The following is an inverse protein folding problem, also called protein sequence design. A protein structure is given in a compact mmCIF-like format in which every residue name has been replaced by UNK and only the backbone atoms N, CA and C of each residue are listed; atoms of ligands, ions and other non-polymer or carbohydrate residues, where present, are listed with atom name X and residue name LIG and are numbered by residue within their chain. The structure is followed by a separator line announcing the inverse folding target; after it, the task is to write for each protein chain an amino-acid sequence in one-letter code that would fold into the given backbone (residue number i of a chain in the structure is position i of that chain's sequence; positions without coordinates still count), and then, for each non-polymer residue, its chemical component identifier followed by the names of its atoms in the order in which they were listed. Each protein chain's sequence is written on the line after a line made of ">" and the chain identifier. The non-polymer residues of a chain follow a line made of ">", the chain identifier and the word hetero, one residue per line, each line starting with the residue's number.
data_IF_087358077148
#
_entry.id   IF_087358077148
#
_cell.length_a   1.000
_cell.length_b   1.000
_cell.length_c   1.000
_cell.angle_alpha   90.00
_cell.angle_beta   90.00
_cell.angle_gamma   90.00
#
_symmetry.space_group_name_H-M   'P 1'
#
loop_
_entity.id
_entity.type
_entity.pdbx_description
1 polymer ?
#
# COMPACT_ATOMS: atom_id res chain seq x y z
N UNK A 1 -32.21 22.75 13.06
CA UNK A 1 -32.03 21.41 14.19
C UNK A 1 -31.80 20.11 13.67
N UNK A 2 -30.68 19.62 12.75
CA UNK A 2 -30.73 18.21 12.57
C UNK A 2 -30.71 17.29 13.95
N UNK A 3 -32.04 16.73 14.04
CA UNK A 3 -32.44 15.98 15.08
C UNK A 3 -31.45 14.61 14.22
N UNK A 4 -30.46 14.12 15.16
CA UNK A 4 -29.59 12.73 15.17
C UNK A 4 -30.99 11.76 15.59
N UNK A 5 -31.29 10.89 14.74
CA UNK A 5 -32.49 9.09 15.08
C UNK A 5 -31.13 8.53 16.12
N UNK A 6 -31.90 8.38 17.20
CA UNK A 6 -30.77 7.39 18.06
C UNK A 6 -30.20 6.32 17.41
N UNK A 7 -29.20 5.84 17.04
CA UNK A 7 -28.85 4.72 16.30
C UNK A 7 -29.49 3.44 17.06
N UNK A 8 -30.06 2.49 16.58
CA UNK A 8 -30.64 1.36 17.36
C UNK A 8 -29.24 0.82 17.74
N UNK A 9 -29.72 0.85 19.27
CA UNK A 9 -28.31 -0.69 19.98
C UNK A 9 -28.79 -1.86 19.47
N UNK A 10 -28.13 -2.50 19.00
CA UNK A 10 -27.94 -3.75 18.77
C UNK A 10 -27.22 -5.12 19.33
N UNK A 11 -27.23 -5.84 19.56
CA UNK A 11 -26.63 -6.99 20.07
C UNK A 11 -25.18 -7.47 19.61
N UNK A 12 -23.64 -7.04 20.37
CA UNK A 12 -23.16 -7.20 20.07
C UNK A 12 -22.75 -8.92 19.59
N UNK A 13 -23.30 -9.74 19.84
CA UNK A 13 -23.32 -11.26 19.81
C UNK A 13 -23.64 -11.92 18.58
N UNK A 14 -25.16 -11.56 18.72
CA UNK A 14 -25.67 -11.98 17.04
C UNK A 14 -26.27 -10.88 16.25
N UNK A 15 -25.77 -9.60 16.27
CA UNK A 15 -26.24 -8.46 16.26
C UNK A 15 -27.59 -8.25 15.77
N UNK A 16 -28.51 -8.65 16.33
CA UNK A 16 -29.89 -8.13 16.14
C UNK A 16 -30.39 -7.47 16.86
N UNK A 17 -31.35 -6.53 16.33
CA UNK A 17 -31.61 -5.01 17.11
C UNK A 17 -32.38 -5.47 18.61
N UNK A 18 -32.72 -4.89 19.56
CA UNK A 18 -33.37 -4.97 21.00
C UNK A 18 -34.63 -4.85 20.43
N UNK A 19 -35.92 -6.02 20.46
CA UNK A 19 -37.22 -5.91 20.38
C UNK A 19 -38.20 -6.05 21.76
N UNK A 20 -38.75 -5.18 22.19
CA UNK A 20 -39.80 -5.30 23.24
C UNK A 20 -39.11 -5.16 24.40
N UNK A 21 -39.46 -5.76 25.47
CA UNK A 21 -39.05 -6.22 26.88
C UNK A 21 -38.01 -7.14 27.01
N UNK A 22 -37.24 -7.42 26.03
CA UNK A 22 -35.70 -8.11 25.99
C UNK A 22 -34.76 -7.62 26.53
N UNK A 23 -34.64 -7.60 28.09
CA UNK A 23 -33.75 -7.27 28.43
C UNK A 23 -32.31 -7.42 28.25
N UNK A 24 -31.21 -6.82 28.28
CA UNK A 24 -30.24 -6.88 27.78
C UNK A 24 -29.11 -6.58 28.93
N UNK A 25 -27.94 -7.19 28.81
CA UNK A 25 -26.63 -6.94 29.87
C UNK A 25 -25.75 -6.33 28.87
N UNK A 26 -25.05 -5.18 29.46
CA UNK A 26 -23.45 -5.01 29.00
C UNK A 26 -22.20 -5.21 29.68
N UNK A 27 -21.59 -5.53 28.64
CA UNK A 27 -20.27 -6.37 28.97
C UNK A 27 -19.52 -5.21 29.57
N UNK A 28 -18.84 -5.49 30.44
CA UNK A 28 -17.83 -4.83 31.67
C UNK A 28 -17.02 -3.96 31.18
N UNK A 29 -16.54 -4.60 29.95
CA UNK A 29 -14.90 -4.16 29.30
C UNK A 29 -15.18 -2.98 28.53
N UNK A 30 -15.99 -3.44 27.44
CA UNK A 30 -16.24 -2.32 26.15
C UNK A 30 -17.96 -1.97 26.30
N UNK A 31 -18.20 -1.77 27.21
CA UNK A 31 -20.26 -1.56 26.97
C UNK A 31 -20.99 -2.00 26.30
N UNK A 32 -20.75 -2.86 25.33
CA UNK A 32 -21.25 -3.11 24.47
C UNK A 32 -22.82 -3.81 25.10
N UNK A 33 -23.75 -4.18 24.61
CA UNK A 33 -25.25 -4.41 24.90
C UNK A 33 -25.07 -6.07 24.11
N UNK A 34 -25.64 -6.90 24.79
CA UNK A 34 -25.64 -8.24 24.47
C UNK A 34 -27.22 -8.96 25.20
N UNK A 35 -28.15 -9.46 24.33
CA UNK A 35 -29.42 -10.01 24.71
C UNK A 35 -28.93 -10.95 25.82
N UNK A 36 -29.60 -10.88 26.89
CA UNK A 36 -30.19 -12.12 27.92
C UNK A 36 -29.81 -13.59 28.02
N UNK A 37 -30.20 -13.95 26.62
CA UNK A 37 -30.08 -15.60 26.03
C UNK A 37 -29.12 -15.73 25.31
N UNK A 38 -28.65 -14.66 24.91
CA UNK A 38 -26.72 -14.32 24.13
C UNK A 38 -25.65 -14.47 24.76
N UNK A 39 -26.01 -14.51 26.19
CA UNK A 39 -24.96 -14.51 27.70
C UNK A 39 -24.30 -15.84 27.75
N UNK A 40 -25.22 -16.54 27.55
CA UNK A 40 -24.76 -18.24 28.16
C UNK A 40 -24.25 -18.20 29.34
N UNK A 41 -25.19 -17.49 30.38
CA UNK A 41 -25.02 -17.27 31.68
C UNK A 41 -25.93 -18.86 32.13
N UNK A 42 -25.79 -19.20 33.70
CA UNK A 42 -26.53 -19.71 34.19
C UNK A 42 -27.32 -19.66 35.21
N UNK A 43 -28.36 -19.59 35.54
CA UNK A 43 -29.46 -19.24 36.20
C UNK A 43 -29.15 -18.65 37.76
N UNK A 44 -27.94 -18.96 38.34
CA UNK A 44 -27.27 -18.44 39.39
C UNK A 44 -26.73 -17.14 38.89
N UNK A 45 -26.11 -17.36 37.51
CA UNK A 45 -24.92 -16.18 37.02
C UNK A 45 -26.34 -14.92 37.05
N UNK A 46 -27.38 -15.33 36.05
CA UNK A 46 -28.44 -14.26 35.99
C UNK A 46 -28.61 -13.62 37.30
N UNK A 47 -29.05 -14.51 38.31
CA UNK A 47 -29.39 -13.34 39.55
C UNK A 47 -28.36 -12.79 39.92
N UNK A 48 -27.28 -13.15 39.75
CA UNK A 48 -26.44 -11.98 40.12
C UNK A 48 -26.13 -10.59 39.68
N UNK A 49 -25.82 -11.05 38.09
CA UNK A 49 -26.69 -9.45 37.81
C UNK A 49 -27.16 -8.04 37.91
N UNK A 50 -28.44 -8.41 38.10
CA UNK A 50 -28.49 -6.92 38.36
C UNK A 50 -28.36 -5.76 40.34
N UNK A 51 -27.66 -7.07 40.48
CA UNK A 51 -26.90 -6.72 41.98
C UNK A 51 -26.26 -5.70 41.76
N UNK A 52 -26.14 -4.32 42.63
CA UNK A 52 -25.36 -3.11 42.36
C UNK A 52 -23.96 -2.78 42.82
N UNK A 53 -23.57 -3.81 43.98
CA UNK A 53 -22.16 -4.54 43.81
C UNK A 53 -21.69 -5.86 43.92
N UNK A 54 -22.20 -6.51 42.21
CA UNK A 54 -21.58 -7.67 41.71
C UNK A 54 -19.99 -7.55 41.54
N UNK A 55 -19.82 -9.07 42.59
CA UNK A 55 -18.37 -9.41 42.09
C UNK A 55 -17.79 -9.99 40.82
N UNK A 56 -19.13 -10.61 40.70
CA UNK A 56 -19.30 -11.27 38.38
C UNK A 56 -19.75 -10.12 37.73
N UNK A 57 -18.00 -10.02 37.11
CA UNK A 57 -17.96 -9.54 35.49
C UNK A 57 -18.48 -10.34 34.65
N UNK A 58 -19.07 -10.11 33.63
CA UNK A 58 -19.93 -10.04 32.21
C UNK A 58 -18.59 -9.75 31.29
N UNK A 59 -17.94 -10.40 30.98
CA UNK A 59 -16.97 -9.81 29.49
C UNK A 59 -17.98 -11.07 28.28
N UNK A 60 -17.79 -9.87 27.19
CA UNK A 60 -18.34 -10.63 26.14
C UNK A 60 -17.22 -11.49 25.26
N UNK A 61 -17.46 -12.46 24.48
CA UNK A 61 -16.40 -13.19 23.92
C UNK A 61 -15.12 -12.51 23.07
N UNK A 62 -15.58 -11.60 21.80
CA UNK A 62 -14.50 -10.69 21.88
C UNK A 62 -13.75 -10.16 22.86
N UNK A 63 -13.70 -9.46 24.09
CA UNK A 63 -13.45 -8.83 25.16
C UNK A 63 -12.30 -9.88 25.58
N UNK A 64 -12.86 -11.21 25.99
CA UNK A 64 -12.09 -12.32 26.00
C UNK A 64 -11.12 -12.67 25.35
N UNK A 65 -10.95 -13.02 23.73
CA UNK A 65 -9.77 -13.20 23.21
C UNK A 65 -9.21 -12.29 22.81
N UNK A 66 -9.88 -10.49 23.42
CA UNK A 66 -8.51 -9.97 23.34
C UNK A 66 -7.71 -10.03 24.61
N UNK A 67 -8.34 -10.12 25.87
CA UNK A 67 -7.77 -10.45 27.02
C UNK A 67 -6.64 -11.23 27.07
N UNK A 68 -7.22 -12.86 26.76
CA UNK A 68 -6.49 -13.90 26.21
C UNK A 68 -4.57 -13.36 24.95
N UNK A 69 -4.66 -12.80 24.22
CA UNK A 69 -3.56 -11.91 23.53
C UNK A 69 -3.20 -10.73 23.80
N UNK A 70 -3.81 -10.13 25.20
CA UNK A 70 -2.37 -9.03 25.81
C UNK A 70 -1.58 -9.64 26.26
N UNK A 71 -0.98 -10.86 26.82
CA UNK A 71 0.12 -10.31 27.26
C UNK A 71 1.67 -11.05 25.74
N UNK A 72 0.80 -11.66 25.11
CA UNK A 72 1.68 -11.48 23.59
C UNK A 72 1.84 -10.12 23.18
N UNK A 73 1.05 -9.63 23.36
CA UNK A 73 0.87 -8.19 22.39
C UNK A 73 1.84 -7.51 23.50
N UNK A 74 2.12 -7.41 24.62
CA UNK A 74 3.28 -6.71 25.56
C UNK A 74 4.14 -7.30 25.27
N UNK A 75 4.24 -8.65 25.01
CA UNK A 75 5.76 -9.47 25.07
C UNK A 75 6.19 -8.79 23.62
N UNK A 76 5.59 -8.66 22.26
CA UNK A 76 6.08 -8.31 20.96
C UNK A 76 6.10 -6.49 21.25
N UNK A 77 5.61 -5.90 22.17
CA UNK A 77 5.88 -4.09 22.13
C UNK A 77 7.09 -4.24 22.90
N UNK A 78 7.22 -5.14 23.76
CA UNK A 78 8.79 -5.09 24.68
C UNK A 78 9.96 -5.47 23.63
N UNK A 79 9.83 -6.69 23.11
CA UNK A 79 10.55 -7.13 21.52
C UNK A 79 11.18 -5.45 20.79
N UNK A 80 10.43 -4.98 20.43
CA UNK A 80 10.00 -3.38 19.59
C UNK A 80 10.66 -2.46 20.31
N UNK A 81 10.24 -2.17 21.20
CA UNK A 81 11.22 -1.26 22.42
C UNK A 81 12.71 -1.68 22.46
N UNK A 82 13.08 -2.73 22.20
CA UNK A 82 13.99 -3.52 22.66
C UNK A 82 15.17 -3.48 21.03
N UNK A 83 14.07 -3.31 19.84
CA UNK A 83 15.10 -3.00 18.94
C UNK A 83 15.37 -1.70 18.64
N UNK A 84 14.61 -0.33 18.69
CA UNK A 84 14.52 0.73 18.65
C UNK A 84 15.62 1.61 18.77
N UNK A 85 16.50 1.28 20.15
CA UNK A 85 17.71 1.57 20.22
C UNK A 85 18.56 1.40 19.16
N UNK A 86 18.72 0.09 18.99
CA UNK A 86 19.97 -0.30 17.71
C UNK A 86 19.44 0.45 16.41
N UNK A 87 17.88 0.45 15.49
CA UNK A 87 17.94 1.45 15.19
C UNK A 87 18.10 2.76 15.15
N UNK A 88 18.01 3.27 16.19
CA UNK A 88 18.49 4.62 16.27
C UNK A 88 19.88 4.94 16.34
N UNK A 89 20.58 4.20 16.75
CA UNK A 89 22.04 4.17 16.87
C UNK A 89 22.67 3.80 15.78
N UNK A 90 21.86 2.88 14.82
CA UNK A 90 22.02 2.56 13.17
C UNK A 90 21.47 3.88 12.07
N UNK A 91 20.67 4.58 12.52
CA UNK A 91 19.98 5.87 12.19
C UNK A 91 21.62 7.24 12.66
N UNK A 92 22.97 6.41 11.84
CA UNK A 92 24.02 7.47 12.14
C UNK A 92 23.23 8.61 10.78
N UNK A 93 22.67 9.96 11.40
CA UNK A 93 22.73 11.25 9.92
C UNK A 93 23.41 10.76 8.69
N UNK A 94 22.88 10.51 8.15
CA UNK A 94 24.19 10.44 6.87
C UNK A 94 24.07 11.63 6.50
N UNK A 95 25.44 11.76 6.62
CA UNK A 95 25.70 13.37 6.35
C UNK A 95 25.60 13.33 4.14
N UNK A 96 25.22 14.79 4.26
CA UNK A 96 25.45 14.85 2.71
C UNK A 96 26.78 14.27 1.95
N UNK A 97 27.76 14.20 2.66
CA UNK A 97 29.11 13.56 2.38
C UNK A 97 28.84 11.83 2.20
N UNK A 98 28.12 11.29 3.13
CA UNK A 98 27.99 9.84 2.99
C UNK A 98 26.89 9.32 1.56
N UNK A 99 25.88 10.25 1.79
CA UNK A 99 25.31 10.12 0.36
C UNK A 99 26.13 10.59 -0.66
N UNK A 100 26.70 11.50 -0.73
CA UNK A 100 27.83 11.67 -1.44
C UNK A 100 28.62 10.50 -2.24
N UNK A 101 28.93 10.05 -0.95
CA UNK A 101 30.34 8.51 -1.27
C UNK A 101 29.28 7.20 -1.57
N UNK A 102 28.28 6.97 -1.18
CA UNK A 102 27.24 6.14 -1.87
C UNK A 102 27.15 6.51 -2.96
N UNK A 103 27.20 7.67 -3.70
CA UNK A 103 27.11 7.88 -5.31
C UNK A 103 28.03 8.42 -5.93
N UNK A 104 29.26 8.83 -5.39
CA UNK A 104 30.26 8.96 -5.98
C UNK A 104 31.55 7.84 -5.93
N UNK A 105 31.23 6.75 -4.89
CA UNK A 105 32.06 5.57 -4.55
C UNK A 105 31.60 4.71 -5.61
N UNK A 106 32.37 4.51 -6.94
CA UNK A 106 31.99 3.81 -8.07
C UNK A 106 30.99 2.53 -7.41
N UNK A 107 29.16 2.44 -8.02
CA UNK A 107 29.21 1.19 -7.51
C UNK A 107 29.70 0.35 -8.92
N UNK A 108 30.79 -0.90 -8.23
CA UNK A 108 30.61 -1.58 -9.26
C UNK A 108 29.09 -2.51 -9.85
N UNK A 109 29.54 -0.63 -10.99
CA UNK A 109 28.15 -1.19 -11.85
C UNK A 109 28.73 -2.11 -13.42
N UNK A 110 29.27 -2.99 -12.97
CA UNK A 110 29.94 -4.09 -13.44
C UNK A 110 28.59 -4.90 -13.72
N UNK A 111 28.13 -4.19 -14.78
CA UNK A 111 26.20 -4.49 -15.69
C UNK A 111 25.29 -5.39 -14.85
N UNK A 112 24.29 -4.00 -14.79
CA UNK A 112 23.11 -3.90 -14.66
C UNK A 112 22.63 -4.08 -16.48
N UNK A 113 22.36 -4.76 -16.49
CA UNK A 113 21.87 -5.33 -17.64
C UNK A 113 20.54 -3.95 -18.47
N UNK A 114 20.59 -3.36 -19.22
CA UNK A 114 19.75 -2.41 -19.57
C UNK A 114 18.42 -2.62 -20.14
N UNK A 115 17.45 -2.57 -19.45
CA UNK A 115 16.21 -3.44 -19.71
C UNK A 115 15.79 -2.57 -21.19
N UNK A 116 15.60 -3.88 -21.89
CA UNK A 116 15.00 -3.36 -23.22
C UNK A 116 13.18 -2.43 -23.35
N UNK A 117 13.71 -1.29 -24.03
CA UNK A 117 12.87 0.01 -23.75
C UNK A 117 12.04 0.46 -24.97
N UNK A 118 10.90 0.63 -25.21
CA UNK A 118 10.33 1.19 -26.01
C UNK A 118 9.67 2.70 -25.64
N UNK A 119 10.00 3.77 -26.76
CA UNK A 119 9.04 5.12 -26.29
C UNK A 119 8.60 5.24 -27.55
N UNK A 120 7.30 5.31 -26.85
CA UNK A 120 5.80 6.02 -27.46
C UNK A 120 5.89 7.32 -27.62
N UNK A 121 6.13 8.17 -29.02
CA UNK A 121 5.85 9.69 -28.60
C UNK A 121 4.99 9.82 -29.67
N UNK A 122 3.70 10.98 -29.29
CA UNK A 122 2.87 11.51 -30.01
C UNK A 122 3.27 12.41 -31.49
N UNK A 123 3.05 12.52 -32.55
CA UNK A 123 2.62 13.56 -33.76
C UNK A 123 2.64 14.12 -33.49
N UNK A 124 1.80 14.99 -32.86
CA UNK A 124 1.19 16.14 -32.47
C UNK A 124 1.43 16.17 -31.06
N UNK A 125 1.61 17.70 -30.68
CA UNK A 125 1.67 17.88 -28.75
C UNK A 125 0.57 17.94 -28.71
N UNK A 126 0.44 17.15 -27.92
CA UNK A 126 -0.81 16.71 -26.65
C UNK A 126 -0.77 17.10 -25.36
N UNK A 127 -1.94 17.99 -24.99
CA UNK A 127 -2.20 18.31 -23.65
C UNK A 127 -2.42 16.96 -22.73
N UNK A 128 -1.55 16.69 -21.21
CA UNK A 128 -1.09 15.77 -20.49
C UNK A 128 -2.12 15.21 -19.96
N UNK A 129 -3.43 15.43 -19.79
CA UNK A 129 -4.61 14.93 -18.72
C UNK A 129 -5.58 13.86 -19.67
N UNK A 130 -5.56 14.12 -21.01
CA UNK A 130 -6.19 12.95 -21.94
C UNK A 130 -5.97 11.63 -22.68
N UNK A 131 -4.29 11.62 -22.01
CA UNK A 131 -3.80 10.06 -22.55
C UNK A 131 -4.13 8.82 -21.99
N UNK A 132 -4.31 8.65 -20.69
CA UNK A 132 -4.42 7.56 -19.66
C UNK A 132 -5.18 6.67 -20.31
N UNK A 133 -6.40 6.90 -21.18
CA UNK A 133 -7.46 5.65 -21.46
C UNK A 133 -7.39 5.24 -22.54
N UNK A 134 -6.54 6.08 -23.53
CA UNK A 134 -6.41 5.91 -25.32
C UNK A 134 -4.91 4.54 -25.75
N UNK A 135 -3.80 4.57 -23.56
CA UNK A 135 -2.88 4.04 -24.45
C UNK A 135 -2.69 2.45 -24.17
N UNK A 136 -2.71 2.00 -24.87
CA UNK A 136 -2.29 -0.08 -25.15
C UNK A 136 -2.45 -0.49 -23.71
N UNK A 137 -3.45 -1.14 -23.16
CA UNK A 137 -3.56 -1.92 -22.25
C UNK A 137 -2.63 -3.15 -22.03
N UNK A 138 -1.69 -2.99 -21.34
CA UNK A 138 -0.70 -3.81 -20.71
C UNK A 138 -1.53 -5.52 -21.07
N UNK A 139 -1.99 -5.32 -20.05
CA UNK A 139 -2.89 -6.72 -19.74
C UNK A 139 -3.64 -7.60 -20.74
N UNK A 140 -3.71 -6.57 -22.20
CA UNK A 140 -4.15 -7.90 -23.55
C UNK A 140 -2.99 -8.39 -24.31
N UNK A 141 -1.71 -7.77 -23.72
CA UNK A 141 -0.75 -8.20 -25.07
C UNK A 141 0.39 -9.24 -24.08
N UNK A 142 -0.07 -9.59 -22.77
CA UNK A 142 0.56 -10.46 -21.83
C UNK A 142 2.19 -10.08 -22.27
N UNK A 143 2.73 -8.59 -21.56
CA UNK A 143 3.98 -8.38 -21.45
C UNK A 143 4.15 -8.51 -20.35
N UNK A 144 5.14 -8.76 -19.87
CA UNK A 144 6.00 -8.47 -18.58
C UNK A 144 6.62 -6.69 -18.53
N UNK A 145 5.13 -5.35 -18.19
CA UNK A 145 6.04 -4.09 -18.11
C UNK A 145 6.70 -3.97 -16.66
N UNK A 146 7.83 -4.01 -16.42
CA UNK A 146 8.98 -3.69 -15.34
C UNK A 146 8.11 -1.90 -15.14
N UNK A 147 8.26 -0.91 -15.85
CA UNK A 147 8.07 0.41 -15.53
C UNK A 147 7.49 0.87 -16.47
N UNK A 148 6.34 1.96 -16.25
CA UNK A 148 5.98 2.85 -16.95
C UNK A 148 6.64 4.41 -16.58
N UNK A 149 7.31 5.18 -17.86
CA UNK A 149 7.47 6.35 -17.39
C UNK A 149 6.79 7.37 -18.40
N UNK A 150 5.58 8.24 -17.63
CA UNK A 150 5.48 9.36 -18.89
C UNK A 150 6.38 11.06 -18.58
N UNK A 151 7.51 10.93 -19.01
CA UNK A 151 8.26 12.19 -19.57
C UNK A 151 7.21 13.57 -20.21
N UNK A 152 7.36 14.55 -19.83
CA UNK A 152 7.01 15.85 -20.32
C UNK A 152 6.93 15.45 -21.62
N UNK A 153 5.41 16.09 -22.06
CA UNK A 153 5.06 16.12 -23.48
C UNK A 153 4.38 14.74 -24.22
N UNK A 154 3.71 14.65 -23.42
CA UNK A 154 2.85 13.37 -23.43
C UNK A 154 3.22 11.76 -24.36
N UNK A 155 4.51 11.77 -24.12
CA UNK A 155 5.53 10.62 -24.42
C UNK A 155 5.61 9.57 -23.27
N UNK A 156 5.07 8.66 -23.79
CA UNK A 156 5.07 7.37 -22.44
C UNK A 156 6.71 6.18 -22.92
N UNK A 157 7.14 6.25 -21.87
CA UNK A 157 8.21 5.17 -22.40
C UNK A 157 8.31 3.96 -21.17
N UNK A 158 7.77 2.65 -22.16
CA UNK A 158 8.06 1.58 -21.24
C UNK A 158 9.05 0.73 -21.24
N UNK A 159 9.25 0.30 -20.43
CA UNK A 159 10.53 -1.29 -20.00
C UNK A 159 10.11 -2.08 -19.91
N UNK A 160 10.32 -3.19 -20.55
CA UNK A 160 9.93 -4.72 -20.68
C UNK A 160 10.55 -5.47 -19.56
N UNK A 161 10.31 -6.79 -19.71
CA UNK A 161 11.43 -7.69 -19.09
C UNK A 161 12.64 -8.29 -20.07
N UNK A 162 11.75 -8.43 -20.73
CA UNK A 162 12.59 -9.23 -21.98
C UNK A 162 12.33 -8.34 -23.75
N UNK A 163 13.77 -9.02 -24.21
CA UNK A 163 13.43 -8.60 -25.68
C UNK A 163 12.95 -8.64 -26.54
N UNK A 164 12.63 -9.99 -26.62
CA UNK A 164 10.79 -10.69 -27.44
C UNK A 164 9.69 -9.77 -26.95
N UNK A 165 9.37 -9.77 -25.97
CA UNK A 165 8.46 -8.91 -25.21
C UNK A 165 8.56 -7.45 -26.04
N UNK A 166 9.24 -6.82 -26.18
CA UNK A 166 9.39 -5.19 -26.58
C UNK A 166 9.04 -5.89 -28.29
N UNK A 167 9.63 -6.50 -28.65
CA UNK A 167 9.35 -6.71 -30.21
C UNK A 167 7.86 -7.36 -30.45
N UNK A 168 7.11 -7.70 -29.58
CA UNK A 168 5.52 -8.16 -29.45
C UNK A 168 4.82 -6.54 -29.23
N UNK A 169 5.57 -6.23 -28.28
CA UNK A 169 4.88 -4.65 -27.53
C UNK A 169 4.92 -3.63 -28.85
N UNK A 170 6.10 -3.60 -29.31
CA UNK A 170 6.54 -2.59 -30.71
C UNK A 170 5.50 -3.08 -31.72
N UNK A 171 5.08 -4.39 -31.85
CA UNK A 171 4.36 -5.17 -33.20
C UNK A 171 2.98 -4.39 -32.76
N UNK A 172 2.35 -4.42 -31.77
CA UNK A 172 0.79 -4.37 -31.12
C UNK A 172 0.78 -2.52 -31.21
N UNK A 173 1.98 -2.10 -30.59
CA UNK A 173 1.95 -0.19 -30.90
C UNK A 173 2.08 -0.29 -31.89
N UNK A 174 2.42 -0.62 -32.89
CA UNK A 174 2.36 0.33 -33.86
C UNK A 174 1.04 -0.38 -35.12
N UNK A 175 0.57 -1.30 -34.38
CA UNK A 175 -0.59 -1.86 -35.47
C UNK A 175 -1.99 -0.84 -34.70
N UNK A 176 -2.46 -0.68 -33.11
CA UNK A 176 -2.95 0.00 -32.76
C UNK A 176 -2.95 1.41 -32.71
N UNK A 177 -1.50 2.22 -32.61
CA UNK A 177 -1.02 3.72 -32.63
C UNK A 177 -0.85 3.80 -34.23
N UNK A 178 -1.14 3.23 -35.40
CA UNK A 178 -0.31 3.85 -36.40
C UNK A 178 -1.05 5.17 -37.17
N UNK A 179 -0.34 6.14 -36.90
CA UNK A 179 -1.37 7.56 -37.33
C UNK A 179 -0.93 8.20 -36.26
N UNK A 180 -1.64 8.47 -34.76
CA UNK A 180 -1.48 9.43 -33.96
C UNK A 180 0.05 9.21 -32.89
N UNK A 181 0.71 8.38 -33.29
CA UNK A 181 2.29 8.16 -32.04
C UNK A 181 3.42 7.64 -32.77
N UNK A 182 4.52 7.64 -33.27
CA UNK A 182 5.54 7.37 -33.17
C UNK A 182 6.22 6.34 -32.37
N UNK A 183 6.56 4.77 -32.63
CA UNK A 183 6.96 4.16 -31.84
C UNK A 183 9.22 4.18 -32.28
N UNK A 184 9.35 4.44 -31.08
CA UNK A 184 10.67 4.47 -31.32
C UNK A 184 11.46 3.50 -29.94
N UNK A 185 12.63 2.88 -31.07
CA UNK A 185 13.53 1.93 -30.38
C UNK A 185 14.59 2.87 -29.67
N UNK A 186 14.95 3.13 -28.32
CA UNK A 186 16.23 3.76 -28.14
C UNK A 186 17.39 3.19 -28.67
N UNK A 187 17.85 3.97 -29.64
CA UNK A 187 19.29 3.22 -30.23
C UNK A 187 20.71 3.66 -29.43
N UNK A 188 20.96 3.22 -28.78
CA UNK A 188 22.92 2.88 -28.44
C UNK A 188 23.20 4.11 -29.21
N UNK A 189 23.48 5.33 -28.35
CA UNK A 189 24.37 6.45 -28.99
C UNK A 189 25.37 6.53 -28.20
N UNK A 190 26.66 6.57 -28.99
CA UNK A 190 27.75 6.80 -28.20
C UNK A 190 27.94 8.13 -27.68
N UNK A 191 28.48 8.43 -26.53
CA UNK A 191 29.21 9.29 -25.58
C UNK A 191 29.87 10.48 -26.78
N UNK A 192 29.16 11.61 -26.78
CA UNK A 192 30.32 12.61 -27.39
C UNK A 192 30.87 13.47 -26.14
N UNK A 193 32.45 12.73 -26.13
CA UNK A 193 33.09 13.75 -25.66
C UNK A 193 33.64 14.84 -25.87
N UNK A 194 33.29 16.36 -25.46
CA UNK A 194 34.05 17.71 -25.63
C UNK A 194 35.17 17.77 -24.49
N UNK A 195 36.40 18.08 -25.35
CA UNK A 195 37.40 18.23 -24.99
C UNK A 195 37.40 19.65 -24.28
N UNK A 196 37.18 20.58 -23.32
CA UNK A 196 37.03 22.05 -22.82
C UNK A 196 38.43 22.13 -22.20
N UNK A 197 39.45 23.10 -22.69
CA UNK A 197 40.32 23.98 -21.83
C UNK A 197 41.99 23.50 -22.19
N UNK A 198 41.90 23.30 -23.27
CA UNK A 198 43.25 22.73 -23.77
C UNK A 198 44.42 23.98 -24.00
N UNK A 199 44.23 25.40 -22.99
CA UNK A 199 44.51 26.58 -23.42
C UNK A 199 45.96 26.01 -23.26
N UNK A 200 46.85 25.85 -24.01
CA UNK A 200 48.49 26.25 -23.58
C UNK A 200 48.58 27.31 -23.18
N UNK A 201 49.41 27.34 -21.90
CA UNK A 201 50.44 28.70 -21.60
C UNK A 201 51.48 28.47 -22.22
#
# INVERSE_FOLDING_TARGET
>A
MEGNEPEAEVCIKCKTEFHGDNGYYKCDLCFGSVHKDCVNLTSSEVRCMPLQKRVLLLICDECKQLIARMPYMVKMMEEIKRESPDLKANYRKDTYANVLKNTTSAPDSINKPSLPTITIRPKSQQNIGKNKEELINPCEINVGIKNINEPKKGNIVLKCDTEQELERLKKSAESKLKGKYEVNLPKKMLPKIKIVGYGCS
#
